data_IF_046421104102
#
_entry.id   IF_046421104102
#
_cell.length_a   1.000
_cell.length_b   1.000
_cell.length_c   1.000
_cell.angle_alpha   90.00
_cell.angle_beta   90.00
_cell.angle_gamma   90.00
#
_symmetry.space_group_name_H-M   'P 1'
#
loop_
_entity.id
_entity.type
_entity.pdbx_description
1 polymer ?
#
# COMPACT_ATOMS: atom_id res chain seq x y z
N UNK A 1 8.27 -19.90 -37.39
CA UNK A 1 10.12 -19.08 -36.57
C UNK A 1 9.93 -19.16 -35.28
N UNK A 2 10.87 -20.30 -34.60
CA UNK A 2 11.00 -19.87 -33.13
C UNK A 2 10.85 -18.86 -32.46
N UNK A 3 10.42 -18.85 -31.39
CA UNK A 3 10.44 -17.74 -30.52
C UNK A 3 11.83 -17.63 -29.82
N UNK A 4 12.36 -16.27 -30.02
CA UNK A 4 13.67 -16.01 -29.00
C UNK A 4 13.08 -16.11 -27.67
N UNK A 5 14.29 -16.28 -26.81
CA UNK A 5 14.21 -16.54 -25.23
C UNK A 5 13.73 -15.42 -24.40
N UNK A 6 13.48 -14.41 -24.87
CA UNK A 6 13.19 -13.19 -24.44
C UNK A 6 11.60 -13.07 -24.72
N UNK A 7 11.11 -13.65 -25.92
CA UNK A 7 10.17 -13.43 -26.24
C UNK A 7 8.95 -14.33 -25.65
N UNK A 8 10.16 -15.93 -25.66
CA UNK A 8 8.90 -16.95 -24.39
C UNK A 8 9.08 -16.09 -23.09
N UNK A 9 9.73 -15.44 -22.28
CA UNK A 9 9.75 -15.08 -21.21
C UNK A 9 8.71 -13.67 -21.16
N UNK A 10 8.69 -13.28 -21.98
CA UNK A 10 7.51 -12.10 -22.38
C UNK A 10 6.13 -12.65 -22.70
N UNK A 11 5.69 -13.84 -23.57
CA UNK A 11 4.71 -14.63 -23.44
C UNK A 11 4.16 -15.33 -21.93
N UNK A 12 5.23 -15.70 -21.19
CA UNK A 12 5.10 -16.36 -19.86
C UNK A 12 4.72 -15.46 -18.61
N UNK A 13 4.78 -14.26 -19.11
CA UNK A 13 4.34 -12.94 -18.13
C UNK A 13 3.10 -12.69 -18.57
N UNK A 14 2.38 -12.52 -19.41
CA UNK A 14 1.71 -12.46 -20.14
C UNK A 14 0.40 -14.09 -19.54
N UNK A 15 1.29 -14.76 -19.89
CA UNK A 15 0.18 -15.83 -19.34
C UNK A 15 0.05 -15.64 -17.66
N UNK A 16 1.18 -15.31 -17.16
CA UNK A 16 0.79 -15.21 -15.83
C UNK A 16 -0.17 -14.32 -15.03
N UNK A 17 0.19 -13.13 -16.12
CA UNK A 17 -1.34 -12.15 -15.60
C UNK A 17 -2.53 -12.59 -15.66
N UNK A 18 -2.85 -13.55 -16.59
CA UNK A 18 -4.11 -14.14 -16.98
C UNK A 18 -4.72 -14.78 -16.28
N UNK A 19 -3.80 -16.05 -15.45
CA UNK A 19 -3.41 -16.76 -14.33
C UNK A 19 -4.03 -16.12 -13.43
N UNK A 20 -2.87 -14.89 -13.06
CA UNK A 20 -3.60 -14.32 -11.92
C UNK A 20 -4.79 -13.83 -11.97
N UNK A 21 -5.47 -13.20 -12.78
CA UNK A 21 -6.57 -12.57 -12.82
C UNK A 21 -7.85 -13.42 -12.83
N UNK A 22 -7.36 -14.89 -12.91
CA UNK A 22 -8.78 -15.89 -12.57
C UNK A 22 -8.73 -16.25 -11.50
N UNK A 23 -7.53 -15.79 -10.47
CA UNK A 23 -7.69 -16.41 -8.88
C UNK A 23 -8.49 -15.28 -8.38
N UNK A 24 -7.29 -13.61 -8.75
CA UNK A 24 -7.74 -12.82 -8.34
C UNK A 24 -9.48 -12.41 -8.94
N UNK A 25 -9.72 -12.67 -9.35
CA UNK A 25 -11.52 -12.78 -9.70
C UNK A 25 -12.14 -13.77 -8.85
N UNK A 26 -11.91 -15.08 -8.49
CA UNK A 26 -12.87 -15.74 -8.37
C UNK A 26 -12.73 -15.89 -6.12
N UNK A 27 -11.41 -15.45 -6.27
CA UNK A 27 -11.37 -15.83 -4.93
C UNK A 27 -10.22 -14.41 -4.44
N UNK A 28 -10.09 -13.16 -4.56
CA UNK A 28 -9.99 -12.12 -4.46
C UNK A 28 -8.68 -11.91 -2.98
N UNK A 29 -9.74 -11.99 -2.03
CA UNK A 29 -8.84 -11.99 -0.46
C UNK A 29 -7.70 -13.07 -0.61
N UNK A 30 -8.27 -14.21 -0.66
CA UNK A 30 -7.29 -15.77 -0.36
C UNK A 30 -6.09 -15.64 -1.47
N UNK A 31 -5.85 -15.11 -2.58
CA UNK A 31 -5.48 -14.98 -3.59
C UNK A 31 -4.46 -13.62 -3.47
N UNK A 32 -5.08 -12.65 -2.44
CA UNK A 32 -3.81 -11.52 -1.98
C UNK A 32 -3.33 -12.41 -0.90
N UNK A 33 -3.83 -12.99 0.10
CA UNK A 33 -3.20 -13.30 1.60
C UNK A 33 -1.70 -14.33 1.13
N UNK A 34 -2.59 -15.23 0.17
CA UNK A 34 -1.24 -16.55 -0.70
C UNK A 34 -0.37 -15.57 -0.89
N UNK A 35 -0.45 -14.65 -1.81
CA UNK A 35 0.42 -13.78 -2.78
C UNK A 35 1.53 -13.14 -1.35
N UNK A 36 0.90 -12.51 -0.64
CA UNK A 36 2.02 -11.96 0.72
C UNK A 36 2.26 -12.82 1.99
N UNK A 37 1.77 -13.88 2.11
CA UNK A 37 1.97 -15.07 2.95
C UNK A 37 3.42 -15.68 2.64
N UNK A 38 3.38 -16.34 1.16
CA UNK A 38 3.94 -17.49 1.17
C UNK A 38 4.96 -16.98 -0.20
N UNK A 39 4.55 -15.90 -1.19
CA UNK A 39 4.97 -15.55 -2.67
C UNK A 39 6.40 -14.13 -1.81
N UNK A 40 5.57 -13.17 -0.92
CA UNK A 40 6.09 -12.34 -0.61
C UNK A 40 7.38 -12.56 0.21
N UNK A 41 7.45 -13.60 0.55
CA UNK A 41 8.73 -13.95 1.98
C UNK A 41 10.49 -14.32 0.41
N UNK A 42 9.58 -15.32 0.05
CA UNK A 42 10.40 -15.24 -1.07
C UNK A 42 11.17 -14.53 -1.87
N UNK A 43 9.90 -13.55 -2.30
CA UNK A 43 10.88 -12.17 -3.12
C UNK A 43 11.36 -11.78 -2.08
N UNK A 44 10.89 -10.93 -1.03
CA UNK A 44 11.92 -10.06 -0.42
C UNK A 44 13.39 -10.73 0.10
N UNK A 45 13.88 -12.10 0.23
CA UNK A 45 15.06 -12.79 0.59
C UNK A 45 15.96 -12.62 -0.72
N UNK A 46 15.23 -13.15 -1.69
CA UNK A 46 15.75 -13.30 -3.06
C UNK A 46 16.08 -11.80 -3.65
N UNK A 47 15.28 -10.76 -3.61
CA UNK A 47 15.26 -9.40 -3.64
C UNK A 47 16.49 -8.83 -3.09
N UNK A 48 16.57 -8.82 -1.91
CA UNK A 48 17.58 -7.96 -1.28
C UNK A 48 18.69 -8.75 -1.33
N UNK A 49 19.45 -9.87 -1.72
CA UNK A 49 20.57 -10.41 -2.01
C UNK A 49 20.76 -10.36 -3.66
N UNK A 50 19.77 -9.63 -4.50
CA UNK A 50 20.17 -9.09 -5.61
C UNK A 50 20.05 -7.93 -5.63
N UNK A 51 19.57 -6.96 -5.13
CA UNK A 51 19.69 -5.62 -4.92
C UNK A 51 21.69 -5.50 -4.32
N UNK A 52 21.46 -6.41 -3.28
CA UNK A 52 23.17 -6.31 -3.00
C UNK A 52 24.45 -6.30 -3.56
N UNK A 53 24.02 -7.43 -4.66
CA UNK A 53 24.85 -7.78 -5.57
C UNK A 53 24.88 -6.47 -6.72
N UNK A 54 24.27 -5.70 -6.45
CA UNK A 54 23.95 -4.44 -7.46
C UNK A 54 24.51 -3.21 -6.60
N UNK A 55 24.71 -3.13 -5.44
CA UNK A 55 25.07 -2.17 -4.65
C UNK A 55 23.53 -1.13 -4.53
N UNK A 56 22.37 -2.08 -4.35
CA UNK A 56 21.22 -1.29 -4.38
C UNK A 56 21.01 -0.09 -5.04
N UNK A 57 21.69 -0.28 -6.88
CA UNK A 57 21.74 0.97 -7.22
C UNK A 57 22.02 2.30 -6.78
N UNK A 58 23.03 2.31 -6.05
CA UNK A 58 23.41 3.75 -5.69
C UNK A 58 24.77 4.31 -6.07
N UNK A 59 25.11 5.56 -5.82
CA UNK A 59 26.61 5.60 -5.97
C UNK A 59 27.49 5.69 -5.00
N UNK A 60 27.30 5.50 -4.04
CA UNK A 60 28.50 5.06 -2.83
C UNK A 60 27.82 3.85 -2.54
N UNK A 61 28.92 3.03 -1.92
CA UNK A 61 29.02 1.80 -1.02
C UNK A 61 27.69 1.44 -0.29
N UNK A 62 28.11 2.82 0.53
CA UNK A 62 27.03 2.34 2.04
C UNK A 62 26.24 3.91 1.82
N UNK A 63 25.08 4.25 0.79
CA UNK A 63 24.64 4.60 0.65
C UNK A 63 23.43 3.94 0.58
N UNK A 64 22.86 3.22 0.78
CA UNK A 64 21.93 1.94 1.53
C UNK A 64 21.82 1.85 2.89
N UNK A 65 22.84 2.14 3.75
CA UNK A 65 22.75 2.06 5.05
C UNK A 65 21.74 2.90 6.00
N UNK A 66 21.64 4.61 5.36
CA UNK A 66 20.92 5.06 6.03
C UNK A 66 19.30 4.36 5.39
N UNK A 67 18.67 3.75 4.05
CA UNK A 67 17.80 3.29 3.83
C UNK A 67 17.31 2.22 4.75
N UNK A 68 18.02 1.83 5.33
CA UNK A 68 18.58 0.39 6.13
C UNK A 68 17.98 0.99 7.43
N UNK A 69 18.39 1.96 8.27
CA UNK A 69 18.31 2.43 9.81
C UNK A 69 16.99 3.17 9.64
N UNK A 70 16.23 3.73 8.79
CA UNK A 70 14.59 4.08 8.53
C UNK A 70 14.42 2.60 8.23
N UNK A 71 14.36 1.63 7.73
CA UNK A 71 13.81 0.38 7.90
C UNK A 71 13.46 -0.07 9.40
N UNK A 72 15.02 -0.39 9.69
CA UNK A 72 14.95 -0.60 11.65
C UNK A 72 13.99 0.34 12.12
N UNK A 73 14.39 1.71 12.42
CA UNK A 73 13.61 2.42 12.84
C UNK A 73 11.88 2.60 13.02
N UNK A 74 10.99 2.18 11.55
CA UNK A 74 9.99 1.84 11.58
C UNK A 74 9.76 0.47 11.82
N UNK A 75 10.25 -0.39 11.89
CA UNK A 75 9.98 -1.41 12.41
C UNK A 75 9.82 -1.74 14.03
N UNK A 76 11.25 -0.95 14.58
CA UNK A 76 11.25 -0.97 15.83
C UNK A 76 9.88 -0.52 16.86
N UNK A 77 9.26 1.12 16.14
CA UNK A 77 8.33 1.29 15.98
C UNK A 77 6.92 0.68 16.24
N UNK A 78 6.95 -0.42 14.79
CA UNK A 78 6.09 -1.30 14.47
C UNK A 78 5.56 -2.56 15.54
N UNK A 79 7.09 -3.28 15.97
CA UNK A 79 7.13 -4.11 17.10
C UNK A 79 6.78 -3.71 18.24
N UNK A 80 7.41 -2.21 18.69
CA UNK A 80 7.01 -1.53 20.22
C UNK A 80 5.31 -1.92 20.33
N UNK A 81 4.30 -1.44 19.26
CA UNK A 81 3.24 -1.42 19.26
C UNK A 81 2.64 -3.30 19.42
N UNK A 82 3.12 -3.89 18.48
CA UNK A 82 2.63 -5.00 18.02
C UNK A 82 2.83 -6.31 19.49
N UNK A 83 3.65 -5.75 20.47
CA UNK A 83 4.32 -7.08 20.80
C UNK A 83 4.25 -6.01 22.44
N UNK A 84 3.65 -4.91 22.77
CA UNK A 84 3.00 -4.14 24.15
C UNK A 84 4.66 -3.71 24.62
N UNK A 85 5.69 -3.51 24.23
CA UNK A 85 7.07 -3.16 24.72
C UNK A 85 7.54 -1.36 24.22
N UNK A 86 7.96 -0.65 25.38
CA UNK A 86 7.83 0.41 25.14
C UNK A 86 7.10 1.72 24.47
N UNK A 87 5.64 1.51 25.00
CA UNK A 87 4.44 1.60 24.19
C UNK A 87 5.00 3.44 24.29
N UNK A 88 5.64 4.02 25.19
CA UNK A 88 5.55 5.82 25.58
C UNK A 88 6.79 5.67 23.66
N UNK A 89 7.75 5.21 23.68
CA UNK A 89 8.58 5.80 22.30
C UNK A 89 7.47 5.47 21.31
N UNK A 90 6.57 4.15 21.36
CA UNK A 90 5.68 4.30 20.09
C UNK A 90 4.58 5.50 20.03
N UNK A 91 4.34 5.71 20.89
CA UNK A 91 3.13 7.01 21.42
C UNK A 91 4.42 8.22 20.90
N UNK A 92 5.43 9.06 21.20
CA UNK A 92 6.04 9.47 20.89
C UNK A 92 6.54 9.27 19.21
N UNK A 93 6.53 8.31 18.73
CA UNK A 93 6.81 7.94 17.31
C UNK A 93 5.57 8.85 16.51
N UNK A 94 4.68 8.02 16.84
CA UNK A 94 3.47 8.45 16.42
C UNK A 94 2.79 10.29 16.81
N UNK A 95 3.14 10.53 17.85
CA UNK A 95 3.13 11.99 17.90
C UNK A 95 3.50 13.03 17.19
N UNK A 96 4.87 12.88 16.73
CA UNK A 96 5.95 13.17 15.98
C UNK A 96 5.83 13.08 14.42
N UNK A 97 4.62 12.18 13.98
CA UNK A 97 4.20 11.60 12.77
C UNK A 97 5.94 11.35 11.90
N UNK A 98 6.47 10.21 12.83
CA UNK A 98 7.73 9.99 11.96
C UNK A 98 7.36 8.85 10.89
N UNK A 99 6.68 8.22 11.21
CA UNK A 99 5.89 6.69 9.95
C UNK A 99 6.36 7.93 8.70
N UNK A 100 5.49 8.92 8.48
CA UNK A 100 5.37 9.11 7.09
C UNK A 100 6.36 9.97 7.17
N UNK A 101 7.42 10.91 8.00
CA UNK A 101 8.12 11.70 7.65
C UNK A 101 9.11 10.75 7.47
N UNK A 102 10.19 10.27 8.06
CA UNK A 102 10.87 8.92 8.10
C UNK A 102 10.39 8.21 6.14
N UNK A 103 9.40 7.91 5.86
CA UNK A 103 9.06 6.99 4.57
C UNK A 103 9.09 8.03 3.40
N UNK A 104 8.48 8.86 3.49
CA UNK A 104 8.90 10.22 2.15
C UNK A 104 10.48 10.69 1.96
N UNK A 105 11.22 10.88 3.12
CA UNK A 105 12.49 11.06 3.59
C UNK A 105 13.09 10.58 2.71
N UNK A 106 13.02 8.83 2.97
CA UNK A 106 13.52 7.57 2.34
C UNK A 106 13.50 7.85 0.98
N UNK A 107 12.42 7.94 0.41
CA UNK A 107 11.88 8.18 -1.00
C UNK A 107 12.53 8.71 -1.91
N UNK A 108 12.76 10.53 -1.22
CA UNK A 108 13.21 11.34 -1.50
C UNK A 108 14.94 11.65 -1.87
N UNK A 109 15.26 10.99 -0.35
CA UNK A 109 16.79 10.81 -0.77
C UNK A 109 17.69 9.37 -1.15
N UNK A 110 16.38 8.78 -1.92
CA UNK A 110 17.09 7.79 -2.86
C UNK A 110 17.31 8.55 -4.26
N UNK A 111 16.78 9.57 -4.29
CA UNK A 111 17.13 10.18 -5.93
C UNK A 111 18.86 10.67 -5.54
N UNK A 112 19.13 11.40 -4.30
CA UNK A 112 20.69 11.49 -4.03
C UNK A 112 21.53 10.26 -3.85
N UNK A 113 21.09 8.82 -3.56
CA UNK A 113 21.87 8.03 -3.47
C UNK A 113 22.02 7.62 -4.55
N UNK A 114 21.33 7.46 -5.41
CA UNK A 114 20.93 7.00 -7.09
C UNK A 114 21.81 7.56 -8.09
N UNK A 115 21.87 9.12 -8.05
CA UNK A 115 22.36 9.73 -8.97
C UNK A 115 23.73 10.72 -7.95
N UNK A 116 23.92 11.01 -7.04
CA UNK A 116 25.05 11.71 -6.41
C UNK A 116 26.32 10.89 -5.78
N UNK A 117 27.59 11.60 -6.52
CA UNK A 117 28.27 10.80 -5.23
C UNK A 117 29.26 11.53 -4.70
N UNK A 118 29.12 12.63 -4.45
CA UNK A 118 29.66 13.69 -3.65
C UNK A 118 29.15 13.46 -1.98
N UNK A 119 29.73 12.91 -1.30
CA UNK A 119 28.90 12.88 -0.04
C UNK A 119 28.30 14.24 1.09
N UNK A 120 29.60 15.31 1.06
CA UNK A 120 28.82 16.75 1.33
C UNK A 120 27.77 17.23 0.56
N UNK A 121 27.79 17.22 -0.57
CA UNK A 121 26.68 17.74 -1.39
C UNK A 121 25.31 16.35 -0.79
N UNK A 122 25.30 15.38 -1.03
CA UNK A 122 24.29 14.43 -0.22
C UNK A 122 23.78 14.72 1.14
N UNK A 123 24.28 15.35 1.91
CA UNK A 123 24.27 15.25 3.45
C UNK A 123 23.63 16.85 3.74
N UNK A 124 23.81 17.70 2.89
CA UNK A 124 23.67 19.26 3.10
C UNK A 124 21.96 18.74 2.33
N UNK A 125 22.19 18.21 0.89
CA UNK A 125 20.59 18.07 0.67
C UNK A 125 19.49 17.79 1.14
N UNK A 126 20.25 16.05 1.80
CA UNK A 126 19.25 15.36 3.25
C UNK A 126 19.04 16.20 4.28
N UNK A 127 19.54 17.03 4.69
CA UNK A 127 19.24 17.81 5.18
C UNK A 127 18.42 18.70 5.10
N UNK A 128 17.90 19.37 3.99
CA UNK A 128 17.18 20.41 3.64
C UNK A 128 15.66 19.55 3.35
N UNK A 129 16.16 18.50 2.80
CA UNK A 129 14.72 17.80 2.78
C UNK A 129 14.30 17.41 3.96
N UNK A 130 15.30 17.01 4.78
CA UNK A 130 14.36 16.79 5.89
C UNK A 130 13.71 18.05 6.39
N UNK A 131 14.34 19.09 6.82
CA UNK A 131 13.76 20.70 7.60
C UNK A 131 12.41 20.35 6.55
N UNK A 132 12.03 20.03 5.17
CA UNK A 132 11.24 20.74 4.23
C UNK A 132 10.19 19.89 4.80
N UNK A 133 10.64 18.53 4.65
CA UNK A 133 9.53 17.24 5.53
C UNK A 133 9.26 17.37 6.75
N UNK A 134 10.06 17.80 7.40
CA UNK A 134 9.70 18.37 9.18
C UNK A 134 8.89 19.04 9.56
N UNK A 135 8.48 20.02 8.61
CA UNK A 135 7.36 20.81 8.45
C UNK A 135 6.03 20.69 7.43
N UNK A 136 6.47 20.16 6.40
CA UNK A 136 5.63 19.70 6.05
C UNK A 136 4.09 18.50 6.39
N UNK A 137 4.71 18.05 6.97
CA UNK A 137 4.34 16.74 7.71
C UNK A 137 4.02 16.83 9.23
N UNK A 138 4.17 18.05 9.56
CA UNK A 138 3.96 18.50 10.66
C UNK A 138 2.94 18.09 11.66
N UNK A 139 3.16 17.88 12.65
CA UNK A 139 1.57 17.26 13.35
C UNK A 139 0.54 18.74 13.20
N UNK A 140 0.90 19.92 13.38
CA UNK A 140 -0.05 21.09 13.07
C UNK A 140 -0.84 20.54 11.97
N UNK A 141 -0.24 20.51 10.99
CA UNK A 141 -0.93 20.05 9.42
C UNK A 141 -1.65 19.10 9.26
N UNK A 142 -1.63 17.87 10.32
CA UNK A 142 -2.25 16.65 10.21
C UNK A 142 -3.98 16.89 9.60
N UNK A 143 -4.86 18.01 9.87
CA UNK A 143 -5.98 18.20 8.94
C UNK A 143 -6.03 18.69 7.73
N UNK A 144 -5.16 19.50 7.33
CA UNK A 144 -4.98 19.64 5.72
C UNK A 144 -4.48 18.12 5.25
N UNK A 145 -3.55 17.74 5.63
CA UNK A 145 -2.69 16.60 5.25
C UNK A 145 -3.39 15.23 5.06
N UNK A 146 -4.58 15.35 5.50
CA UNK A 146 -5.52 13.92 6.00
C UNK A 146 -6.34 14.43 4.69
N UNK A 147 -6.79 15.56 3.65
CA UNK A 147 -7.50 16.43 2.62
C UNK A 147 -6.60 15.71 1.32
N UNK A 148 -5.19 15.60 1.41
CA UNK A 148 -4.33 15.97 0.25
C UNK A 148 -3.79 14.22 -0.19
N UNK A 149 -4.64 13.87 -1.55
CA UNK A 149 -4.15 13.28 -2.54
C UNK A 149 -2.70 12.96 -2.63
N UNK A 150 -1.47 13.96 -2.46
CA UNK A 150 -0.40 13.62 -2.91
C UNK A 150 0.37 13.00 -1.46
N UNK A 151 -0.07 13.07 -0.30
CA UNK A 151 0.24 13.08 0.92
C UNK A 151 -0.28 11.51 0.92
N UNK A 152 -1.28 11.34 0.61
CA UNK A 152 -2.12 10.09 0.81
C UNK A 152 -2.11 8.69 -0.42
N UNK A 153 -0.89 9.17 -1.32
CA UNK A 153 -0.59 8.48 -1.89
C UNK A 153 1.13 8.07 -1.50
N UNK A 154 1.83 9.16 -0.87
CA UNK A 154 3.09 9.11 -0.43
C UNK A 154 3.25 8.22 0.81
N UNK A 155 2.37 8.26 1.67
CA UNK A 155 2.22 7.70 2.89
C UNK A 155 1.56 6.52 2.73
N UNK A 156 0.50 6.15 2.07
CA UNK A 156 -0.61 5.18 2.61
C UNK A 156 -0.20 3.98 0.60
N UNK A 157 -0.11 4.65 -0.08
CA UNK A 157 -0.35 3.95 -1.62
C UNK A 157 1.36 3.35 -1.51
N UNK A 158 2.33 4.06 -1.07
CA UNK A 158 3.64 4.27 -1.25
C UNK A 158 4.68 3.16 -1.28
N UNK A 159 4.62 2.08 0.05
CA UNK A 159 4.78 0.97 0.24
C UNK A 159 3.93 -0.22 -0.15
N UNK A 160 3.00 -0.17 -0.38
CA UNK A 160 1.99 -0.54 -0.79
C UNK A 160 1.72 -1.01 -2.80
N UNK A 161 0.42 -0.01 -2.76
CA UNK A 161 -0.18 -0.27 -4.52
C UNK A 161 1.19 0.31 -5.63
N UNK A 162 1.56 1.23 -5.33
CA UNK A 162 2.97 2.30 -5.61
C UNK A 162 3.62 1.43 -5.92
N UNK A 163 4.41 0.62 -4.79
CA UNK A 163 5.69 -0.29 -5.37
C UNK A 163 5.40 -1.50 -5.84
N UNK A 164 4.36 -2.51 -5.40
CA UNK A 164 3.85 -3.51 -5.87
C UNK A 164 3.17 -3.34 -7.18
N UNK A 165 2.63 -2.13 -7.31
CA UNK A 165 1.74 -1.71 -9.14
C UNK A 165 2.53 -0.96 -9.91
N UNK A 166 3.03 0.16 -9.72
CA UNK A 166 3.31 1.40 -10.78
C UNK A 166 4.58 0.94 -10.54
N UNK A 167 5.30 0.99 -9.77
CA UNK A 167 7.20 0.54 -10.02
C UNK A 167 7.46 -0.58 -10.20
N UNK A 168 6.45 -1.62 -10.39
CA UNK A 168 6.74 -3.30 -11.48
C UNK A 168 6.44 -2.87 -12.49
N UNK A 169 5.39 -2.19 -12.76
CA UNK A 169 5.04 -1.49 -14.39
C UNK A 169 5.94 -0.58 -15.27
N UNK A 170 6.63 0.48 -14.16
CA UNK A 170 7.67 0.94 -14.67
C UNK A 170 8.80 0.35 -14.86
N UNK A 171 9.04 -0.35 -13.86
CA UNK A 171 10.39 -1.16 -14.29
C UNK A 171 10.07 -2.47 -15.45
N UNK A 172 9.11 -2.79 -16.04
CA UNK A 172 8.89 -3.76 -16.68
C UNK A 172 9.32 -2.87 -18.19
N UNK A 173 8.16 -1.58 -18.47
CA UNK A 173 8.65 -0.70 -19.23
C UNK A 173 10.29 -0.17 -19.42
N UNK A 174 10.87 0.02 -18.39
CA UNK A 174 12.13 0.56 -18.80
C UNK A 174 13.14 -1.18 -19.12
N UNK A 175 12.55 -2.05 -18.78
CA UNK A 175 13.45 -3.43 -19.60
C UNK A 175 12.77 -3.33 -20.91
N UNK A 176 11.98 -3.55 -21.24
CA UNK A 176 10.89 -3.27 -22.28
C UNK A 176 11.88 -2.53 -23.17
N UNK A 177 11.47 -1.38 -23.09
CA UNK A 177 12.19 0.13 -23.80
C UNK A 177 13.89 -0.15 -24.05
N UNK A 178 14.78 -0.53 -22.43
CA UNK A 178 16.03 -0.88 -22.89
C UNK A 178 16.71 -1.76 -24.16
N UNK A 179 15.71 -3.16 -24.34
CA UNK A 179 15.93 -3.97 -24.95
C UNK A 179 15.27 -3.82 -26.16
N UNK A 180 14.65 -2.70 -26.47
CA UNK A 180 13.79 -2.13 -28.22
C UNK A 180 13.31 -3.64 -28.15
N UNK A 181 12.38 -4.22 -27.27
CA UNK A 181 11.40 -5.45 -27.45
C UNK A 181 10.05 -5.14 -27.54
N UNK A 182 8.96 -5.95 -28.23
CA UNK A 182 7.95 -5.38 -29.19
C UNK A 182 7.12 -6.20 -28.22
N UNK A 183 7.62 -7.61 -27.88
CA UNK A 183 6.94 -8.41 -27.01
C UNK A 183 7.07 -8.05 -25.46
N UNK A 184 7.91 -7.72 -25.35
CA UNK A 184 8.02 -6.81 -24.17
C UNK A 184 6.83 -5.66 -23.46
N UNK A 185 7.21 -4.60 -24.73
CA UNK A 185 6.04 -3.62 -24.55
C UNK A 185 4.56 -4.06 -24.35
N UNK A 186 4.37 -5.20 -25.31
CA UNK A 186 3.19 -5.69 -25.37
C UNK A 186 2.45 -6.45 -24.04
N UNK A 187 3.59 -6.93 -23.43
CA UNK A 187 3.43 -7.59 -21.77
C UNK A 187 3.14 -6.20 -20.94
N UNK A 188 3.82 -4.88 -20.92
CA UNK A 188 3.25 -3.74 -20.43
C UNK A 188 2.23 -3.49 -20.60
N UNK A 189 1.27 -3.45 -21.53
CA UNK A 189 0.29 -3.51 -22.71
C UNK A 189 -0.93 -3.86 -21.42
N UNK A 190 -0.71 -5.30 -21.86
CA UNK A 190 -1.09 -6.25 -20.76
C UNK A 190 -1.21 -6.30 -19.29
N UNK A 191 -0.13 -6.10 -18.81
CA UNK A 191 -0.02 -5.66 -17.24
C UNK A 191 -1.08 -4.56 -17.01
N UNK A 192 -1.34 -3.20 -18.63
CA UNK A 192 -2.13 -2.45 -17.94
C UNK A 192 -3.67 -2.63 -18.28
N UNK A 193 -3.74 -3.39 -19.60
CA UNK A 193 -5.36 -3.77 -20.14
C UNK A 193 -6.07 -4.81 -18.72
N UNK A 194 -5.46 -5.91 -18.25
CA UNK A 194 -5.81 -7.15 -17.48
C UNK A 194 -6.52 -6.23 -16.30
N UNK A 195 -6.01 -6.14 -15.57
CA UNK A 195 -6.63 -5.83 -14.20
C UNK A 195 -7.74 -4.51 -14.42
N UNK A 196 -7.74 -3.71 -15.76
CA UNK A 196 -8.48 -3.00 -15.43
C UNK A 196 -9.88 -3.61 -16.10
N UNK A 197 -9.71 -4.25 -17.25
CA UNK A 197 -10.76 -5.16 -17.50
C UNK A 197 -11.32 -5.95 -16.71
N UNK A 198 -10.52 -6.96 -15.26
CA UNK A 198 -10.50 -7.34 -14.34
C UNK A 198 -11.66 -6.80 -13.30
N UNK A 199 -11.48 -5.38 -13.01
CA UNK A 199 -12.29 -4.57 -11.87
C UNK A 199 -13.45 -4.19 -12.89
N UNK A 200 -13.59 -3.41 -14.09
CA UNK A 200 -14.34 -2.87 -14.31
C UNK A 200 -15.14 -3.17 -15.68
N UNK A 201 -14.68 -4.37 -16.84
CA UNK A 201 -14.85 -5.56 -17.65
C UNK A 201 -15.84 -6.49 -17.01
N UNK A 202 -15.77 -6.75 -15.72
CA UNK A 202 -16.65 -8.10 -15.20
C UNK A 202 -17.86 -8.00 -13.89
N UNK A 203 -19.02 -8.54 -14.19
CA UNK A 203 -19.64 -8.79 -13.10
C UNK A 203 -19.26 -8.72 -11.50
N UNK A 204 -20.08 -7.86 -10.54
CA UNK A 204 -19.43 -8.08 -9.21
C UNK A 204 -20.48 -8.62 -8.30
N UNK A 205 -20.49 -9.65 -7.67
CA UNK A 205 -21.20 -10.91 -7.35
C UNK A 205 -21.05 -10.21 -5.46
N UNK A 206 -22.10 -9.37 -5.37
CA UNK A 206 -21.78 -8.87 -3.64
C UNK A 206 -22.52 -9.81 -2.88
N UNK A 207 -22.91 -10.74 -3.13
CA UNK A 207 -24.05 -11.91 -2.08
C UNK A 207 -23.62 -13.39 -2.09
N UNK A 208 -22.66 -13.22 -3.48
CA UNK A 208 -21.81 -14.90 -3.41
C UNK A 208 -20.65 -14.52 -3.64
N UNK A 209 -19.84 -13.88 -3.75
CA UNK A 209 -18.54 -13.90 -3.88
C UNK A 209 -17.80 -14.43 -2.54
N UNK A 210 -16.84 -15.58 -2.87
CA UNK A 210 -16.44 -16.16 -1.87
C UNK A 210 -15.33 -15.34 -0.77
N UNK A 211 -15.60 -15.64 0.42
CA UNK A 211 -14.34 -15.39 1.44
C UNK A 211 -14.50 -16.58 2.66
N UNK A 212 -13.63 -17.06 3.23
CA UNK A 212 -13.46 -18.23 4.02
C UNK A 212 -13.77 -17.44 5.44
N UNK A 213 -14.18 -17.51 6.76
CA UNK A 213 -13.87 -16.94 7.99
C UNK A 213 -12.44 -16.62 8.24
N UNK A 214 -11.77 -17.64 7.88
CA UNK A 214 -9.89 -17.40 8.26
C UNK A 214 -9.51 -16.61 6.97
N UNK A 215 -9.91 -16.26 5.74
CA UNK A 215 -9.67 -14.93 5.02
C UNK A 215 -9.90 -13.80 5.59
N UNK A 216 -11.42 -13.50 5.92
CA UNK A 216 -11.71 -12.59 6.83
C UNK A 216 -10.91 -12.01 8.24
N UNK A 217 -10.78 -13.82 9.37
CA UNK A 217 -10.12 -12.85 10.22
C UNK A 217 -8.51 -12.94 9.85
N UNK A 218 -7.63 -13.24 8.86
CA UNK A 218 -6.28 -13.36 8.39
C UNK A 218 -6.37 -11.91 7.90
N UNK A 219 -7.34 -11.42 7.04
CA UNK A 219 -7.60 -10.16 6.25
C UNK A 219 -7.35 -8.93 7.55
N UNK A 220 -8.12 -9.37 8.68
CA UNK A 220 -8.22 -8.45 9.67
C UNK A 220 -6.63 -8.08 10.50
N UNK A 221 -6.46 -9.60 10.81
CA UNK A 221 -4.96 -9.53 11.39
C UNK A 221 -5.50 -8.78 13.25
N UNK A 222 -6.53 -9.30 13.75
CA UNK A 222 -6.47 -8.28 15.03
C UNK A 222 -6.11 -6.94 15.36
N UNK A 223 -6.43 -6.17 13.39
CA UNK A 223 -6.40 -4.57 13.59
C UNK A 223 -4.81 -4.09 12.76
N UNK A 224 -4.37 -5.40 12.53
CA UNK A 224 -3.02 -5.13 12.61
C UNK A 224 -2.68 -5.37 10.62
N UNK A 225 -3.55 -6.25 10.10
CA UNK A 225 -4.02 -6.71 8.91
C UNK A 225 -4.00 -5.62 7.65
N UNK A 226 -4.57 -6.24 7.07
CA UNK A 226 -4.76 -5.03 5.51
C UNK A 226 -5.94 -4.47 5.35
N UNK A 227 -7.00 -4.76 6.28
CA UNK A 227 -8.56 -4.03 6.13
C UNK A 227 -8.61 -2.50 6.79
N UNK A 228 -7.53 -2.12 7.35
CA UNK A 228 -7.67 -0.80 7.42
C UNK A 228 -6.96 -0.14 6.40
N UNK A 229 -6.50 -0.44 5.07
CA UNK A 229 -5.16 -0.18 4.49
C UNK A 229 -6.84 0.23 3.14
N UNK A 230 -7.80 -1.19 3.29
CA UNK A 230 -8.77 -1.02 2.25
C UNK A 230 -9.68 -0.11 2.65
N UNK A 231 -9.85 0.27 4.27
CA UNK A 231 -11.01 1.15 4.59
C UNK A 231 -10.07 2.88 4.40
N UNK A 232 -8.76 2.61 4.58
CA UNK A 232 -7.99 3.79 4.26
C UNK A 232 -8.32 4.19 2.74
N UNK A 233 -7.98 3.55 1.40
CA UNK A 233 -8.69 3.78 -0.10
C UNK A 233 -9.85 4.06 -0.03
N UNK A 234 -10.81 3.19 0.16
CA UNK A 234 -12.40 3.58 0.26
C UNK A 234 -13.18 4.69 0.37
N UNK A 235 -12.19 5.23 1.95
CA UNK A 235 -12.52 6.66 2.81
C UNK A 235 -11.55 7.75 1.74
N UNK A 236 -10.93 7.64 1.53
CA UNK A 236 -10.23 8.86 0.67
C UNK A 236 -10.78 8.92 -0.50
N UNK A 237 -10.86 7.99 -1.16
CA UNK A 237 -11.68 8.22 -2.59
C UNK A 237 -13.18 8.68 -2.39
N UNK A 238 -13.87 8.53 -1.49
CA UNK A 238 -15.29 8.20 -1.10
C UNK A 238 -16.05 7.46 -1.71
N UNK A 239 -15.38 6.18 -2.11
CA UNK A 239 -15.90 4.88 -2.72
C UNK A 239 -17.35 3.97 -2.26
N UNK A 240 -17.12 4.56 -0.78
CA UNK A 240 -18.08 4.03 0.42
C UNK A 240 -19.48 4.99 0.35
N UNK A 241 -20.97 3.92 0.32
CA UNK A 241 -22.15 4.26 -0.04
C UNK A 241 -22.42 4.77 1.36
N UNK A 242 -21.97 5.51 2.25
CA UNK A 242 -21.95 5.71 3.62
C UNK A 242 -23.66 6.21 4.07
N UNK A 243 -24.00 5.63 5.02
CA UNK A 243 -25.28 6.17 5.82
C UNK A 243 -25.05 7.77 6.04
N UNK A 244 -25.60 8.57 5.77
CA UNK A 244 -25.80 9.81 6.82
C UNK A 244 -26.63 9.65 8.15
N UNK A 245 -26.07 10.17 8.86
CA UNK A 245 -26.37 10.74 9.87
C UNK A 245 -27.99 10.53 9.98
N UNK A 246 -28.51 9.50 10.68
CA UNK A 246 -30.04 9.98 11.30
C UNK A 246 -30.30 10.96 12.29
N UNK A 247 -31.56 11.68 12.41
CA UNK A 247 -32.26 12.30 13.47
C UNK A 247 -32.28 11.83 14.46
N UNK A 248 -32.81 10.06 14.37
CA UNK A 248 -32.44 9.38 15.57
C UNK A 248 -31.38 9.33 16.66
N UNK A 249 -29.98 8.81 15.41
CA UNK A 249 -28.47 8.66 16.06
C UNK A 249 -28.17 10.31 16.81
N UNK A 250 -28.30 11.29 16.17
CA UNK A 250 -28.15 12.70 16.79
C UNK A 250 -28.61 12.53 17.82
N UNK A 251 -29.85 12.74 17.94
CA UNK A 251 -30.94 12.28 19.29
C UNK A 251 -29.46 11.31 20.54
N UNK A 252 -29.85 10.21 20.01
CA UNK A 252 -28.89 9.45 21.02
C UNK A 252 -27.61 9.74 21.29
N UNK A 253 -26.86 10.14 20.79
CA UNK A 253 -25.69 11.01 20.68
C UNK A 253 -25.77 12.30 22.14
N UNK A 254 -26.62 13.17 21.47
CA UNK A 254 -26.87 14.11 22.89
C UNK A 254 -27.48 13.60 23.79
N UNK A 255 -28.34 12.75 23.64
CA UNK A 255 -29.20 12.36 25.13
C UNK A 255 -27.78 11.43 26.26
N UNK A 256 -27.17 10.08 25.13
CA UNK A 256 -26.24 9.55 25.97
C UNK A 256 -25.12 9.76 26.77
N UNK A 257 -24.49 11.21 26.42
CA UNK A 257 -23.56 11.94 26.64
C UNK A 257 -23.17 12.09 28.10
N UNK A 258 -22.81 11.68 29.16
CA UNK A 258 -22.63 11.93 30.72
C UNK A 258 -23.16 13.52 30.70
N UNK A 259 -24.00 13.94 31.95
CA UNK A 259 -24.52 15.20 31.78
C UNK A 259 -23.69 16.08 32.43
N UNK A 260 -22.64 15.73 32.78
CA UNK A 260 -21.20 16.54 32.92
C UNK A 260 -20.35 16.76 32.00
N UNK A 261 -20.76 16.38 31.02
CA UNK A 261 -19.87 16.34 29.47
C UNK A 261 -20.37 16.83 28.59
N UNK A 262 -21.68 17.00 28.81
CA UNK A 262 -22.47 17.66 27.74
C UNK A 262 -23.26 19.33 27.47
N UNK A 263 -22.11 19.75 27.01
CA UNK A 263 -22.25 21.32 26.84
C UNK A 263 -23.60 21.74 26.57
N UNK A 264 -24.62 20.78 26.16
CA UNK A 264 -26.03 21.23 25.87
C UNK A 264 -27.09 21.00 26.90
N UNK A 265 -27.75 22.86 26.95
CA UNK A 265 -28.72 22.95 28.40
C UNK A 265 -30.07 21.90 28.06
N UNK A 266 -30.67 21.35 29.02
CA UNK A 266 -31.64 20.32 29.19
C UNK A 266 -32.68 21.17 28.59
N UNK A 267 -33.20 22.53 28.55
CA UNK A 267 -34.11 23.09 27.78
C UNK A 267 -33.77 22.88 26.44
N UNK A 268 -33.15 22.99 25.74
CA UNK A 268 -32.62 22.72 24.44
C UNK A 268 -32.59 21.57 23.51
N UNK A 269 -31.94 20.53 24.32
CA UNK A 269 -32.35 19.26 24.29
C UNK A 269 -33.97 18.48 24.18
N UNK A 270 -34.26 19.22 24.96
CA UNK A 270 -35.65 18.79 25.02
C UNK A 270 -36.53 19.62 23.33
N UNK A 271 -36.21 20.88 23.18
CA UNK A 271 -36.64 21.61 22.15
C UNK A 271 -36.29 20.92 20.81
N UNK A 272 -34.97 20.01 20.89
CA UNK A 272 -34.06 19.13 19.59
C UNK A 272 -35.04 18.28 19.56
N UNK A 273 -35.25 17.69 21.11
CA UNK A 273 -36.21 16.15 20.55
C UNK A 273 -37.30 16.61 20.35
N UNK A 274 -38.01 17.11 20.52
CA UNK A 274 -39.34 17.63 20.24
C UNK A 274 -39.11 17.99 18.33
N UNK A 275 -38.97 18.63 18.03
CA UNK A 275 -38.36 18.82 16.70
C UNK A 275 -38.17 17.36 16.01
N UNK A 276 -37.36 17.03 15.96
CA UNK A 276 -37.06 15.70 15.28
C UNK A 276 -37.69 14.22 15.52
N UNK A 277 -38.63 13.99 16.40
CA UNK A 277 -39.59 13.34 17.02
C UNK A 277 -40.13 12.65 15.95
N UNK A 278 -40.79 13.38 14.90
CA UNK A 278 -41.31 13.17 13.58
C UNK A 278 -40.38 12.65 12.84
N UNK A 279 -39.32 12.87 12.63
CA UNK A 279 -38.10 12.86 11.45
C UNK A 279 -36.74 11.98 11.76
N UNK A 280 -37.63 11.01 12.94
CA UNK A 280 -36.82 9.80 13.43
C UNK A 280 -35.22 9.27 12.18
N UNK A 281 -35.82 8.49 11.24
CA UNK A 281 -34.90 8.14 10.11
C UNK A 281 -34.87 8.86 8.56
N UNK A 282 -34.89 10.04 8.77
CA UNK A 282 -34.58 11.28 8.12
C UNK A 282 -33.03 10.80 7.84
N UNK A 283 -32.68 11.66 7.81
CA UNK A 283 -30.85 12.45 7.75
C UNK A 283 -30.99 13.80 8.11
N UNK A 284 -30.02 13.81 9.13
CA UNK A 284 -29.69 14.86 10.21
C UNK A 284 -29.31 15.70 8.85
N UNK A 285 -29.77 17.35 8.88
CA UNK A 285 -29.22 18.10 8.47
C UNK A 285 -28.72 19.18 9.18
N UNK A 286 -27.30 19.36 8.89
CA UNK A 286 -26.67 20.14 10.08
C UNK A 286 -26.72 21.47 9.81
N UNK A 287 -27.23 22.21 11.24
CA UNK A 287 -27.63 23.61 11.17
C UNK A 287 -26.82 25.01 11.42
N UNK A 288 -25.36 24.40 11.25
CA UNK A 288 -24.11 25.45 11.87
C UNK A 288 -23.94 25.93 10.80
N UNK A 289 -23.62 27.13 10.27
CA UNK A 289 -22.43 27.74 9.28
C UNK A 289 -21.46 27.54 9.25
N UNK A 290 -20.79 26.96 9.85
CA UNK A 290 -19.08 26.98 9.83
C UNK A 290 -18.53 25.58 9.68
N UNK A 291 -19.84 24.25 9.26
CA UNK A 291 -19.57 23.71 9.34
C UNK A 291 -19.80 23.25 7.23
N UNK A 292 -18.80 22.48 6.92
CA UNK A 292 -18.34 22.19 5.89
C UNK A 292 -19.88 21.32 4.99
N UNK A 293 -20.63 20.73 6.04
CA UNK A 293 -21.67 20.20 5.58
C UNK A 293 -22.82 20.89 5.81
N UNK A 294 -22.92 22.92 6.48
CA UNK A 294 -24.18 23.33 6.59
C UNK A 294 -24.95 22.93 5.74
N UNK A 295 -26.48 22.98 6.09
CA UNK A 295 -27.71 22.09 5.30
C UNK A 295 -27.71 21.59 4.48
N UNK A 296 -26.77 20.34 4.73
CA UNK A 296 -26.80 19.25 4.11
C UNK A 296 -26.63 18.00 5.24
N UNK A 297 -26.57 16.89 5.00
CA UNK A 297 -26.60 15.46 5.74
C UNK A 297 -24.85 15.35 6.06
N UNK A 298 -25.12 14.82 7.18
CA UNK A 298 -23.44 14.34 7.48
C UNK A 298 -23.51 12.79 7.42
N UNK A 299 -22.33 12.27 6.75
CA UNK A 299 -21.78 10.93 7.08
C UNK A 299 -21.98 10.69 9.07
N UNK A 300 -22.18 9.64 8.77
CA UNK A 300 -22.99 9.10 10.00
C UNK A 300 -21.49 8.91 10.80
N UNK A 301 -20.41 8.40 10.33
CA UNK A 301 -19.11 8.38 10.90
C UNK A 301 -18.35 9.13 11.72
N UNK A 302 -18.41 10.56 10.94
CA UNK A 302 -17.75 11.97 10.83
C UNK A 302 -18.58 12.88 12.42
N UNK A 303 -19.66 11.85 12.77
CA UNK A 303 -21.01 12.70 13.97
C UNK A 303 -20.55 11.78 14.93
N UNK A 304 -20.95 10.76 15.12
CA UNK A 304 -20.50 9.71 16.42
C UNK A 304 -19.27 9.00 16.16
N UNK A 305 -18.75 8.58 17.47
CA UNK A 305 -17.69 7.68 16.99
C UNK A 305 -17.96 6.09 17.27
N UNK A 306 -17.84 5.76 15.58
CA UNK A 306 -18.22 4.22 14.98
C UNK A 306 -16.93 3.39 15.66
N UNK A 307 -17.47 2.01 16.46
CA UNK A 307 -16.62 0.94 16.26
C UNK A 307 -16.29 0.61 15.01
N UNK A 308 -14.58 0.78 14.57
CA UNK A 308 -14.44 1.10 13.09
C UNK A 308 -14.34 -0.27 12.07
N UNK A 309 -14.48 -1.41 13.06
CA UNK A 309 -14.13 -2.80 12.26
C UNK A 309 -15.72 -2.87 11.92
N UNK A 310 -16.39 -2.91 12.64
CA UNK A 310 -18.36 -3.72 12.63
C UNK A 310 -18.81 -2.68 10.89
N UNK A 311 -18.35 -1.63 11.41
CA UNK A 311 -18.76 -0.19 10.04
C UNK A 311 -18.33 -0.25 8.74
N UNK A 312 -16.66 -0.56 8.38
CA UNK A 312 -16.27 -0.92 7.30
C UNK A 312 -16.42 -2.22 7.04
N UNK A 313 -16.62 -3.29 7.38
CA UNK A 313 -16.46 -4.71 7.55
C UNK A 313 -17.16 -5.10 6.50
N UNK A 314 -18.43 -4.55 6.10
CA UNK A 314 -19.76 -4.92 4.79
C UNK A 314 -19.07 -3.74 3.71
N UNK A 315 -18.82 -2.66 3.93
CA UNK A 315 -17.81 -2.61 2.87
C UNK A 315 -16.40 -2.52 2.07
N UNK A 316 -16.15 -3.31 3.00
CA UNK A 316 -14.63 -4.13 2.37
C UNK A 316 -15.23 -5.41 2.31
N UNK A 317 -15.62 -6.04 2.48
CA UNK A 317 -15.56 -7.53 2.00
C UNK A 317 -16.61 -7.92 0.97
N UNK A 318 -17.85 -7.20 1.08
CA UNK A 318 -19.28 -7.52 0.36
C UNK A 318 -20.14 -6.40 -0.12
N UNK A 319 -19.10 -5.04 -0.72
CA UNK A 319 -19.67 -4.01 -0.90
C UNK A 319 -19.65 -4.35 -2.27
N UNK A 320 -19.81 -3.66 -3.76
CA UNK A 320 -19.00 -3.66 -5.13
C UNK A 320 -17.67 -3.39 -5.21
N UNK A 321 -17.68 -1.94 -4.73
CA UNK A 321 -16.30 -1.28 -4.83
C UNK A 321 -15.14 -2.36 -3.58
N UNK A 322 -15.46 -2.37 -2.84
CA UNK A 322 -14.45 -3.55 -2.02
C UNK A 322 -14.09 -4.51 -2.61
N UNK A 323 -15.06 -5.34 -3.09
CA UNK A 323 -14.68 -6.73 -4.22
C UNK A 323 -13.65 -6.53 -5.54
N UNK A 324 -14.28 -5.06 -6.21
CA UNK A 324 -13.19 -4.64 -7.21
C UNK A 324 -11.98 -4.46 -6.55
N UNK A 325 -12.08 -3.37 -5.69
CA UNK A 325 -10.73 -3.11 -4.90
C UNK A 325 -9.62 -4.14 -4.45
N UNK A 326 -10.08 -5.15 -4.34
CA UNK A 326 -9.45 -6.62 -4.10
C UNK A 326 -8.92 -7.40 -5.18
N UNK A 327 -9.99 -7.11 -6.20
CA UNK A 327 -9.16 -7.97 -7.43
C UNK A 327 -8.04 -7.25 -7.79
N UNK A 328 -7.89 -5.85 -7.45
CA UNK A 328 -7.19 -5.30 -8.03
C UNK A 328 -5.96 -5.21 -7.22
N UNK A 329 -5.78 -5.33 -6.32
CA UNK A 329 -5.07 -5.50 -5.18
C UNK A 329 -4.27 -6.93 -5.25
N UNK A 330 -5.36 -8.18 -4.95
CA UNK A 330 -5.03 -9.39 -5.29
C UNK A 330 -3.98 -9.37 -6.73
N UNK A 331 -4.41 -9.16 -7.90
CA UNK A 331 -3.67 -9.10 -9.15
C UNK A 331 -2.39 -8.53 -9.04
N UNK A 332 -2.36 -6.84 -8.68
CA UNK A 332 -1.34 -6.70 -8.33
C UNK A 332 -0.15 -7.52 -7.41
N UNK A 333 -0.03 -8.03 -6.02
CA UNK A 333 0.34 -8.52 -5.47
C UNK A 333 1.12 -9.42 -5.57
N UNK A 334 -0.06 -10.73 -6.10
CA UNK A 334 0.32 -11.59 -7.03
C UNK A 334 0.80 -11.84 -8.23
N UNK A 335 0.71 -10.58 -8.75
CA UNK A 335 1.98 -10.66 -10.30
C UNK A 335 2.67 -10.08 -9.84
N UNK A 336 2.79 -9.20 -9.23
CA UNK A 336 4.30 -8.47 -8.65
C UNK A 336 5.43 -9.55 -8.81
N UNK A 337 4.71 -10.17 -7.58
CA UNK A 337 6.07 -11.23 -6.93
C UNK A 337 6.13 -12.71 -8.27
N UNK A 338 5.10 -12.95 -9.02
CA UNK A 338 5.20 -13.77 -10.23
C UNK A 338 6.30 -12.94 -11.00
N UNK A 339 5.98 -11.82 -11.51
CA UNK A 339 7.03 -11.25 -12.48
C UNK A 339 8.52 -10.98 -11.42
N UNK A 340 8.71 -11.08 -10.82
CA UNK A 340 10.02 -11.21 -10.07
C UNK A 340 10.32 -12.49 -10.36
N UNK A 341 9.62 -13.65 -9.99
CA UNK A 341 10.56 -15.12 -10.32
C UNK A 341 10.76 -15.40 -11.77
N UNK A 342 10.04 -15.07 -12.52
CA UNK A 342 9.64 -15.52 -14.24
C UNK A 342 11.18 -14.44 -14.73
N UNK A 343 11.71 -13.99 -13.73
CA UNK A 343 13.01 -13.55 -14.62
C UNK A 343 13.85 -13.80 -13.95
N UNK A 344 13.79 -14.91 -14.07
CA UNK A 344 15.70 -16.15 -13.70
C UNK A 344 16.48 -15.88 -14.02
N UNK A 345 16.73 -15.07 -15.26
CA UNK A 345 18.42 -14.52 -15.63
C UNK A 345 19.08 -13.26 -15.24
N UNK A 346 17.75 -12.66 -14.31
CA UNK A 346 18.19 -11.31 -14.20
C UNK A 346 18.36 -11.60 -11.94
N UNK A 347 17.60 -12.03 -11.52
CA UNK A 347 18.23 -12.55 -10.77
C UNK A 347 19.00 -13.50 -10.06
N UNK A 348 18.77 -14.77 -11.10
CA UNK A 348 20.13 -15.60 -10.84
C UNK A 348 20.17 -16.28 -9.32
N UNK A 349 18.16 -16.68 -8.98
CA UNK A 349 18.60 -17.42 -7.16
C UNK A 349 19.03 -18.74 -7.90
N UNK A 350 19.12 -18.90 -8.62
CA UNK A 350 19.59 -20.89 -8.80
C UNK A 350 21.31 -20.54 -8.78
N UNK A 351 22.06 -19.40 -8.42
CA UNK A 351 23.15 -19.08 -7.98
C UNK A 351 23.38 -18.66 -6.70
N UNK A 352 23.00 -18.62 -6.09
CA UNK A 352 23.09 -17.99 -4.41
C UNK A 352 23.64 -19.43 -3.80
N UNK A 353 24.92 -18.89 -3.15
CA UNK A 353 25.46 -19.63 -2.11
C UNK A 353 24.23 -20.76 -1.67
N UNK A 354 24.93 -22.27 -1.48
CA UNK A 354 23.76 -23.20 -0.94
C UNK A 354 23.81 -22.95 0.26
N UNK A 355 24.43 -21.97 1.42
CA UNK A 355 24.13 -21.80 2.82
C UNK A 355 23.22 -20.60 3.08
N UNK A 356 23.35 -20.20 2.13
CA UNK A 356 22.69 -18.74 1.98
C UNK A 356 21.09 -19.07 1.71
N UNK A 357 20.70 -20.02 1.03
CA UNK A 357 19.81 -20.68 0.33
C UNK A 357 19.46 -21.73 1.27
N UNK A 358 19.82 -22.48 1.86
CA UNK A 358 19.39 -22.83 2.84
C UNK A 358 18.67 -22.19 4.49
N UNK A 359 19.71 -21.20 4.44
CA UNK A 359 18.71 -20.08 5.21
C UNK A 359 17.49 -19.42 4.88
N UNK A 360 17.82 -18.96 3.55
CA UNK A 360 15.93 -18.75 2.65
C UNK A 360 15.22 -19.57 3.23
N UNK A 361 15.59 -20.56 2.52
CA UNK A 361 14.27 -21.70 2.76
C UNK A 361 13.80 -21.93 4.17
N UNK A 362 15.08 -22.18 5.11
CA UNK A 362 14.21 -22.49 6.90
C UNK A 362 13.98 -21.17 7.08
N UNK A 363 14.13 -19.70 6.82
CA UNK A 363 13.34 -18.35 6.96
C UNK A 363 11.71 -18.27 6.29
N UNK A 364 11.68 -18.76 5.46
CA UNK A 364 10.49 -18.89 4.57
C UNK A 364 9.47 -20.19 5.14
N UNK A 365 9.78 -21.09 5.72
CA UNK A 365 9.43 -21.90 6.19
C UNK A 365 8.60 -21.66 7.78
N UNK A 366 9.52 -21.09 8.46
CA UNK A 366 9.21 -20.28 9.45
C UNK A 366 8.00 -19.23 9.37
N UNK A 367 8.23 -18.51 8.63
CA UNK A 367 7.19 -17.62 7.72
C UNK A 367 5.84 -18.30 7.53
N UNK A 368 5.98 -19.23 6.61
CA UNK A 368 4.72 -19.44 6.20
C UNK A 368 3.73 -20.36 7.52
N UNK A 369 4.97 -21.07 8.80
CA UNK A 369 4.00 -21.68 9.76
C UNK A 369 3.60 -20.60 10.64
N UNK A 370 4.33 -19.24 10.98
CA UNK A 370 3.68 -18.22 11.60
C UNK A 370 2.41 -17.95 11.16
N UNK A 371 2.56 -17.28 9.55
CA UNK A 371 1.22 -17.15 8.85
C UNK A 371 -0.15 -17.69 9.03
N UNK A 372 0.56 -19.31 9.05
CA UNK A 372 -0.60 -20.26 9.55
C UNK A 372 -1.11 -20.51 11.02
N UNK A 373 -0.10 -20.15 11.46
CA UNK A 373 -0.15 -20.29 12.97
C UNK A 373 -1.47 -18.80 13.43
N UNK A 374 -0.95 -17.73 13.48
CA UNK A 374 -1.75 -16.55 13.47
C UNK A 374 -1.34 -15.13 12.74
N UNK A 375 -2.21 -14.64 11.77
CA UNK A 375 -1.30 -14.37 10.56
C UNK A 375 -0.96 -12.64 10.99
N UNK A 376 -1.22 -11.78 11.95
CA UNK A 376 -0.86 -11.18 12.95
C UNK A 376 0.68 -11.06 13.33
N UNK A 377 0.67 -12.11 13.56
CA UNK A 377 1.98 -12.95 14.14
C UNK A 377 2.79 -13.14 12.96
N UNK A 378 2.74 -13.56 11.81
CA UNK A 378 3.50 -13.73 10.79
C UNK A 378 3.57 -12.13 9.64
N UNK A 379 2.84 -11.06 9.96
CA UNK A 379 3.08 -10.35 9.41
C UNK A 379 3.98 -9.09 10.34
N UNK A 380 3.90 -9.40 11.64
CA UNK A 380 4.99 -8.47 12.65
C UNK A 380 6.42 -9.10 12.17
N UNK A 381 6.55 -10.49 12.19
CA UNK A 381 7.63 -11.56 12.11
C UNK A 381 8.53 -11.41 10.75
N UNK A 382 7.78 -10.81 9.92
CA UNK A 382 8.44 -10.13 8.65
C UNK A 382 8.49 -9.00 7.90
N UNK A 383 7.59 -7.88 9.05
CA UNK A 383 7.19 -6.39 9.02
C UNK A 383 8.45 -5.58 8.39
N UNK A 384 10.09 -6.46 9.28
CA UNK A 384 11.40 -5.63 9.44
C UNK A 384 12.03 -6.12 7.20
N UNK A 385 11.66 -7.23 6.79
CA UNK A 385 12.10 -7.80 5.90
C UNK A 385 10.84 -7.17 4.60
N UNK A 386 9.84 -6.91 4.90
CA UNK A 386 8.43 -6.83 3.94
C UNK A 386 9.02 -4.91 3.93
N UNK A 387 9.20 -4.15 4.63
CA UNK A 387 9.34 -2.84 4.73
C UNK A 387 10.67 -2.20 4.40
N UNK A 388 11.72 -3.03 4.38
CA UNK A 388 12.87 -2.71 4.43
C UNK A 388 13.27 -2.80 3.03
N UNK A 389 13.10 -4.07 2.19
CA UNK A 389 13.10 -4.60 0.93
C UNK A 389 12.25 -2.77 0.01
N UNK A 390 11.59 -2.92 0.36
CA UNK A 390 10.85 -1.30 -0.64
C UNK A 390 11.36 -0.60 0.02
N UNK A 391 12.35 0.04 0.52
CA UNK A 391 13.17 1.59 0.91
C UNK A 391 14.49 0.71 0.28
N UNK A 392 14.91 -0.12 0.09
CA UNK A 392 16.09 -0.72 -0.22
C UNK A 392 16.05 -0.60 -1.99
N UNK A 393 14.67 -0.47 -2.67
CA UNK A 393 14.58 -0.48 -3.59
C UNK A 393 14.46 0.61 -4.65
N UNK A 394 14.42 1.49 -3.19
CA UNK A 394 13.69 3.19 -3.75
C UNK A 394 14.62 3.56 -5.03
N UNK A 395 15.98 3.03 -4.87
CA UNK A 395 17.60 4.08 -5.59
C UNK A 395 17.09 3.02 -7.44
N UNK A 396 16.43 2.00 -7.20
CA UNK A 396 16.49 1.08 -8.34
C UNK A 396 15.29 1.80 -8.88
N UNK A 397 14.24 2.23 -8.40
CA UNK A 397 12.86 3.02 -9.11
C UNK A 397 13.50 4.18 -9.61
N UNK A 398 14.29 4.84 -9.04
CA UNK A 398 14.76 6.42 -9.86
C UNK A 398 15.47 6.24 -10.76
N UNK A 399 16.96 4.94 -10.61
CA UNK A 399 16.85 4.52 -11.81
C UNK A 399 16.14 4.25 -13.01
N UNK A 400 15.55 3.05 -12.46
CA UNK A 400 14.15 2.59 -14.05
C UNK A 400 13.74 4.04 -14.24
N UNK A 401 12.92 5.23 -13.61
CA UNK A 401 12.12 6.27 -14.12
C UNK A 401 12.78 6.97 -15.34
N UNK A 402 14.24 7.17 -14.57
CA UNK A 402 15.04 8.34 -15.45
C UNK A 402 15.38 7.61 -16.59
N UNK A 403 15.39 6.08 -16.46
CA UNK A 403 16.04 5.26 -17.63
C UNK A 403 15.19 5.12 -18.48
N UNK A 404 13.59 5.43 -18.42
CA UNK A 404 12.29 5.51 -19.27
C UNK A 404 12.65 6.59 -19.81
N UNK A 405 13.03 7.70 -19.47
CA UNK A 405 12.96 9.02 -20.40
C UNK A 405 14.61 9.16 -21.36
N UNK A 406 15.33 8.42 -20.81
CA UNK A 406 16.75 8.14 -21.80
C UNK A 406 16.19 7.57 -22.95
N UNK A 407 15.88 6.13 -22.94
CA UNK A 407 15.59 5.67 -23.64
C UNK A 407 14.19 5.99 -24.74
N UNK A 408 13.44 6.20 -23.97
CA UNK A 408 12.04 7.10 -24.96
C UNK A 408 12.78 8.21 -25.80
N UNK A 409 13.84 8.92 -25.82
CA UNK A 409 14.53 10.33 -26.00
C UNK A 409 15.13 9.32 -26.96
N UNK A 410 16.05 8.27 -26.45
CA UNK A 410 17.04 7.65 -27.93
C UNK A 410 16.25 6.85 -28.53
N UNK A 411 14.89 6.04 -28.17
CA UNK A 411 13.49 5.91 -29.77
C UNK A 411 13.18 6.69 -30.67
N UNK A 412 13.00 7.94 -30.14
CA UNK A 412 12.48 9.15 -30.64
C UNK A 412 13.23 9.95 -31.60
N UNK A 413 14.66 9.63 -31.53
CA UNK A 413 15.95 10.15 -32.38
C UNK A 413 16.34 9.04 -32.94
N UNK A 414 16.13 7.93 -32.55
CA UNK A 414 17.25 6.96 -33.76
C UNK A 414 16.59 5.85 -33.80
N UNK A 415 15.18 5.51 -33.99
CA UNK A 415 14.14 4.87 -33.91
C UNK A 415 14.02 3.59 -33.04
N UNK A 416 13.34 2.66 -33.21
CA UNK A 416 13.09 1.34 -32.15
C UNK A 416 13.92 0.12 -33.27
N UNK A 417 15.89 0.56 -32.64
CA UNK A 417 16.37 -0.40 -33.15
C UNK A 417 17.52 -0.57 -32.22
N UNK A 418 18.01 -1.80 -31.70
CA UNK A 418 19.00 -1.92 -30.65
C UNK A 418 20.15 -1.69 -31.21
N UNK A 419 20.80 -0.12 -30.61
CA UNK A 419 22.43 0.35 -30.56
C UNK A 419 23.04 -0.97 -30.39
N UNK A 420 23.95 -1.15 -31.26
CA UNK A 420 25.22 -2.47 -31.40
C UNK A 420 26.47 -1.86 -30.32
#
# INVERSE_FOLDING_TARGET
MALTKDSKINFLNIGLMLITAVFAFFLPFETFLLAYAFLGPLHYLTEISWLHDRQYFTKGKYDFVPLLLIGVALSYAAFAKDFEFNIDFYKEFVALNLFDKLLVLALFSSLLFAFVKNLVVKIIAILFIFIFISGWLAPENATENSKSTTIFALTSLLPTLIHVYLFTGLFMLFGALKSRSKTGLLSVLAFIIVPIFLVFGLPVQTKTNYISDYGKEAYYADGDGFFYTNVSILDHFRLMNEPNLTNKQYLDSIINKDSKTNQTPIAERQRITDSLSDKLNQAFIVPNPESEYYMRPIPAKLAIPIESKDYYWNYVFFSGFGIMLMRFIAFAYMYHYLNWFSKTEVIRWHKVPKIRFVAVLLLWLTACALYAYNYSLGLSFLFFLSFTHVLLEFPLNMVSIVGIGKETYQIATKGFKKLE
#
